data_IF_487411331220
#
_entry.id   IF_487411331220
#
_cell.length_a   1.000
_cell.length_b   1.000
_cell.length_c   1.000
_cell.angle_alpha   90.00
_cell.angle_beta   90.00
_cell.angle_gamma   90.00
#
_symmetry.space_group_name_H-M   'P 1'
#
loop_
_entity.id
_entity.type
_entity.pdbx_description
1 polymer ?
#
# COMPACT_ATOMS: atom_id res chain seq x y z
N UNK A 1 1.81 71.26 -48.09
CA UNK A 1 1.89 71.38 -46.35
C UNK A 1 0.77 70.50 -46.00
N UNK A 2 1.03 69.47 -45.56
CA UNK A 2 0.25 68.10 -45.45
C UNK A 2 -0.17 68.50 -43.36
N UNK A 3 -1.62 69.11 -43.06
CA UNK A 3 -1.54 69.33 -41.43
C UNK A 3 -2.27 68.11 -41.33
N UNK A 4 -1.14 66.68 -40.58
CA UNK A 4 -1.22 66.36 -39.55
C UNK A 4 -2.55 66.20 -38.62
N UNK A 5 -3.21 66.28 -38.79
CA UNK A 5 -4.42 65.95 -37.82
C UNK A 5 -4.46 64.91 -36.36
N UNK A 6 -4.13 65.83 -35.19
CA UNK A 6 -3.60 66.14 -34.26
C UNK A 6 -4.54 64.76 -33.94
N UNK A 7 -4.77 63.18 -33.68
CA UNK A 7 -5.36 62.20 -33.12
C UNK A 7 -5.15 61.60 -31.57
N UNK A 8 -4.71 62.05 -31.10
CA UNK A 8 -3.92 62.11 -29.81
C UNK A 8 -4.78 61.93 -28.99
N UNK A 9 -5.98 63.23 -28.99
CA UNK A 9 -7.38 62.98 -28.25
C UNK A 9 -8.09 61.63 -28.63
N UNK A 10 -8.30 61.09 -29.50
CA UNK A 10 -9.07 59.97 -30.29
C UNK A 10 -8.70 59.07 -29.82
N UNK A 11 -7.27 58.71 -29.49
CA UNK A 11 -6.69 57.64 -29.16
C UNK A 11 -6.66 57.69 -27.72
N UNK A 12 -6.28 58.32 -26.71
CA UNK A 12 -6.78 58.82 -25.46
C UNK A 12 -8.37 58.38 -24.85
N UNK A 13 -9.35 58.53 -25.79
CA UNK A 13 -10.81 58.44 -25.11
C UNK A 13 -11.09 56.90 -25.53
N UNK A 14 -10.38 56.11 -27.17
CA UNK A 14 -10.99 54.72 -27.21
C UNK A 14 -9.80 54.16 -25.72
N UNK A 15 -8.62 54.19 -25.63
CA UNK A 15 -7.92 53.40 -24.60
C UNK A 15 -8.49 53.66 -23.47
N UNK A 16 -9.29 55.01 -22.96
CA UNK A 16 -10.44 54.93 -21.43
C UNK A 16 -11.25 54.31 -21.60
N UNK A 17 -11.87 54.33 -23.27
CA UNK A 17 -13.07 52.97 -22.73
C UNK A 17 -12.74 51.77 -22.88
N UNK A 18 -11.75 51.11 -23.79
CA UNK A 18 -11.58 49.50 -23.60
C UNK A 18 -10.70 49.27 -22.21
N UNK A 19 -10.08 49.95 -21.51
CA UNK A 19 -9.14 49.55 -20.44
C UNK A 19 -10.26 49.01 -19.53
N UNK A 20 -11.87 49.76 -19.00
CA UNK A 20 -12.92 49.33 -18.68
C UNK A 20 -13.38 47.88 -18.55
N UNK A 21 -13.38 47.12 -19.69
CA UNK A 21 -13.45 46.06 -20.07
C UNK A 21 -12.57 44.76 -19.64
N UNK A 22 -11.07 45.26 -19.97
CA UNK A 22 -10.06 44.74 -19.55
C UNK A 22 -9.64 44.26 -18.34
N UNK A 23 -9.91 45.52 -17.72
CA UNK A 23 -9.92 45.48 -15.87
C UNK A 23 -10.92 44.73 -15.78
N UNK A 24 -12.19 44.83 -15.76
CA UNK A 24 -12.96 43.55 -15.76
C UNK A 24 -12.88 42.14 -15.49
N UNK A 25 -12.26 41.64 -16.77
CA UNK A 25 -11.74 40.94 -17.14
C UNK A 25 -10.82 40.03 -16.80
N UNK A 26 -9.62 40.86 -16.42
CA UNK A 26 -8.29 40.75 -15.36
C UNK A 26 -9.02 40.55 -14.00
N UNK A 27 -9.83 41.28 -13.57
CA UNK A 27 -10.57 40.97 -12.08
C UNK A 27 -11.49 39.85 -11.95
N UNK A 28 -12.00 39.14 -12.70
CA UNK A 28 -12.81 37.93 -13.25
C UNK A 28 -11.99 37.21 -12.93
N UNK A 29 -10.94 37.16 -13.76
CA UNK A 29 -9.58 35.99 -14.06
C UNK A 29 -8.85 35.84 -12.89
N UNK A 30 -8.55 36.63 -11.76
CA UNK A 30 -8.35 36.77 -10.45
C UNK A 30 -9.28 35.90 -9.47
N UNK A 31 -10.19 35.66 -9.03
CA UNK A 31 -11.32 35.56 -9.34
C UNK A 31 -11.37 33.92 -9.27
N UNK A 32 -11.75 33.41 -10.35
CA UNK A 32 -11.45 32.43 -11.06
C UNK A 32 -9.92 31.45 -10.47
N UNK A 33 -8.88 32.35 -10.95
CA UNK A 33 -7.62 31.42 -10.47
C UNK A 33 -7.12 31.19 -8.67
N UNK A 34 -8.38 32.01 -8.22
CA UNK A 34 -8.13 32.02 -6.65
C UNK A 34 -9.19 30.56 -6.25
N UNK A 35 -10.16 30.63 -6.96
CA UNK A 35 -11.08 29.55 -6.95
C UNK A 35 -10.15 27.94 -7.08
N UNK A 36 -9.54 27.96 -8.55
CA UNK A 36 -8.68 27.01 -8.95
C UNK A 36 -7.89 26.87 -7.57
N UNK A 37 -7.15 28.01 -7.34
CA UNK A 37 -5.86 27.10 -6.19
C UNK A 37 -6.77 26.77 -4.54
N UNK A 38 -7.75 27.38 -4.68
CA UNK A 38 -8.22 26.60 -3.61
C UNK A 38 -9.08 25.50 -3.19
N UNK A 39 -9.50 24.93 -5.11
CA UNK A 39 -9.72 23.36 -4.92
C UNK A 39 -8.72 22.69 -5.02
N UNK A 40 -7.21 22.99 -5.17
CA UNK A 40 -6.07 22.03 -5.32
C UNK A 40 -5.54 22.06 -4.18
N UNK A 41 -5.66 22.64 -3.00
CA UNK A 41 -5.53 22.79 -2.01
C UNK A 41 -6.44 21.82 -0.69
N UNK A 42 -7.65 21.71 -1.03
CA UNK A 42 -8.55 21.30 -0.70
C UNK A 42 -8.35 19.91 -1.54
N UNK A 43 -7.90 19.54 -2.46
CA UNK A 43 -7.80 18.10 -3.18
C UNK A 43 -6.50 17.57 -2.32
N UNK A 44 -5.52 17.82 -2.38
CA UNK A 44 -4.55 18.01 -1.63
C UNK A 44 -4.22 17.88 -0.13
N UNK A 45 -5.13 18.13 0.81
CA UNK A 45 -5.77 17.98 2.26
C UNK A 45 -6.54 16.68 2.18
N UNK A 46 -7.75 16.39 1.34
CA UNK A 46 -7.97 15.09 0.97
C UNK A 46 -7.62 13.50 0.93
N UNK A 47 -6.05 14.53 -0.04
CA UNK A 47 -5.30 13.06 -0.84
C UNK A 47 -4.80 12.88 0.55
N UNK A 48 -3.90 13.65 1.06
CA UNK A 48 -3.58 13.47 2.37
C UNK A 48 -3.97 12.72 3.35
N UNK A 49 -4.91 13.42 3.84
CA UNK A 49 -6.09 12.36 4.75
C UNK A 49 -6.05 11.07 4.55
N UNK A 50 -6.71 11.01 3.72
CA UNK A 50 -7.31 9.37 2.77
C UNK A 50 -5.79 8.48 3.20
N UNK A 51 -4.79 9.23 2.19
CA UNK A 51 -3.60 8.43 3.15
C UNK A 51 -3.00 7.97 4.61
N UNK A 52 -3.18 8.70 5.19
CA UNK A 52 -2.98 8.69 6.76
C UNK A 52 -3.60 7.99 6.95
N UNK A 53 -4.92 8.13 7.30
CA UNK A 53 -6.01 7.23 7.80
C UNK A 53 -6.05 5.86 6.93
N UNK A 54 -5.52 5.98 5.78
CA UNK A 54 -5.49 4.30 5.31
C UNK A 54 -4.08 3.20 6.04
N UNK A 55 -3.21 4.44 6.23
CA UNK A 55 -1.83 3.98 6.62
C UNK A 55 -1.81 3.21 8.35
N UNK A 56 -3.35 4.05 9.31
CA UNK A 56 -2.94 4.15 10.08
C UNK A 56 -4.57 2.69 10.69
N UNK A 57 -5.27 2.35 9.75
CA UNK A 57 -5.85 1.56 9.58
C UNK A 57 -5.48 0.18 8.76
N UNK A 58 -3.89 0.76 8.35
CA UNK A 58 -3.36 -0.88 7.66
C UNK A 58 -1.99 -1.47 8.58
N UNK A 59 -2.20 -0.84 9.68
CA UNK A 59 -1.54 -1.07 10.59
C UNK A 59 -2.51 -1.73 12.44
N UNK A 60 -3.65 -2.04 11.99
CA UNK A 60 -4.80 -1.96 12.58
C UNK A 60 -4.73 -1.13 13.69
N UNK A 61 -4.85 0.45 13.59
CA UNK A 61 -4.42 1.47 13.85
C UNK A 61 -5.41 2.41 13.62
N UNK A 62 -6.59 2.42 13.30
CA UNK A 62 -7.14 3.30 12.67
C UNK A 62 -7.23 4.82 13.94
N UNK A 63 -7.44 4.69 14.40
CA UNK A 63 -7.49 6.08 15.51
C UNK A 63 -8.50 6.44 15.70
N UNK A 64 -8.32 7.92 15.52
CA UNK A 64 -9.54 8.84 15.38
C UNK A 64 -9.94 9.11 13.57
N UNK A 65 -10.46 8.61 12.72
CA UNK A 65 -10.55 9.19 10.93
C UNK A 65 -10.96 10.45 11.11
N UNK A 66 -12.24 10.81 11.75
CA UNK A 66 -12.51 12.23 11.60
C UNK A 66 -11.52 13.59 11.84
N UNK A 67 -11.51 12.87 13.25
CA UNK A 67 -10.03 14.03 13.44
C UNK A 67 -8.67 14.01 12.61
N UNK A 68 -8.56 13.10 12.38
CA UNK A 68 -6.76 13.19 11.17
C UNK A 68 -7.67 13.51 9.88
N UNK A 69 -8.95 13.60 9.04
CA UNK A 69 -9.39 14.18 7.82
C UNK A 69 -9.74 15.75 7.84
N UNK A 70 -9.89 15.72 9.33
CA UNK A 70 -10.22 17.27 9.76
C UNK A 70 -8.74 18.38 10.00
N UNK A 71 -7.63 17.57 9.92
CA UNK A 71 -6.69 18.20 10.53
C UNK A 71 -5.96 18.27 9.23
N UNK A 72 -6.11 17.73 8.64
CA UNK A 72 -5.31 17.32 6.90
C UNK A 72 -6.03 18.31 6.37
N UNK A 73 -7.58 18.52 6.28
CA UNK A 73 -8.16 19.49 5.46
C UNK A 73 -7.67 21.03 5.94
N UNK A 74 -7.60 21.32 7.22
CA UNK A 74 -7.59 22.84 7.88
C UNK A 74 -5.23 23.32 7.94
N UNK A 75 -4.97 21.76 8.18
CA UNK A 75 -3.17 22.62 7.47
C UNK A 75 -3.03 22.76 5.67
N UNK A 76 -3.81 22.07 5.20
CA UNK A 76 -3.97 22.35 3.59
C UNK A 76 -4.90 23.60 3.14
N UNK A 77 -5.49 23.99 3.63
CA UNK A 77 -6.29 24.79 3.25
C UNK A 77 -6.17 26.36 3.98
N UNK A 78 -5.82 27.48 3.22
CA UNK A 78 -5.85 29.15 3.59
C UNK A 78 -6.99 29.83 3.89
N UNK A 79 -8.09 28.95 3.62
CA UNK A 79 -9.07 29.76 3.80
C UNK A 79 -9.57 29.66 5.21
N UNK A 80 -8.80 28.56 5.96
CA UNK A 80 -9.24 29.10 7.22
C UNK A 80 -10.65 28.02 7.88
N UNK A 81 -11.76 27.84 6.91
CA UNK A 81 -12.81 27.55 7.55
C UNK A 81 -13.29 26.22 6.03
N UNK A 82 -12.24 25.07 6.56
CA UNK A 82 -12.28 24.30 5.61
C UNK A 82 -13.45 22.65 6.44
N UNK A 83 -14.10 22.28 6.24
CA UNK A 83 -14.72 20.50 6.66
C UNK A 83 -14.69 19.96 5.94
N UNK A 84 -13.96 18.78 6.69
CA UNK A 84 -13.46 17.54 6.56
C UNK A 84 -14.81 16.41 7.10
N UNK A 85 -15.16 15.56 5.91
CA UNK A 85 -16.61 14.90 6.48
C UNK A 85 -15.91 13.12 5.73
N UNK A 86 -16.65 12.28 6.15
CA UNK A 86 -16.13 10.68 5.61
C UNK A 86 -17.71 10.39 5.57
N UNK A 87 -18.04 10.09 4.58
CA UNK A 87 -19.32 8.83 4.36
C UNK A 87 -19.89 7.95 5.18
N UNK A 88 -18.27 7.08 5.48
CA UNK A 88 -18.38 6.12 6.72
C UNK A 88 -16.98 5.87 6.89
N UNK A 89 -17.31 5.73 8.25
CA UNK A 89 -16.10 5.55 9.42
C UNK A 89 -15.26 4.36 8.98
N UNK A 90 -13.74 4.23 8.38
CA UNK A 90 -13.54 2.98 8.09
C UNK A 90 -13.14 2.11 9.71
N UNK A 91 -12.55 0.79 9.37
CA UNK A 91 -12.08 0.12 10.68
C UNK A 91 -11.00 -0.42 9.69
N UNK A 92 -9.96 -1.30 10.12
CA UNK A 92 -8.96 -1.85 9.64
C UNK A 92 -9.34 -3.06 8.72
N UNK A 93 -11.12 -3.35 9.36
CA UNK A 93 -11.45 -4.62 7.75
C UNK A 93 -11.82 -4.14 7.09
N UNK A 94 -12.43 -2.86 6.61
CA UNK A 94 -13.08 -2.08 5.74
C UNK A 94 -12.38 -1.81 4.32
N UNK A 95 -10.92 -1.52 4.24
CA UNK A 95 -10.21 -1.37 2.71
C UNK A 95 -10.23 -0.35 2.41
N UNK A 96 -10.88 0.24 2.70
CA UNK A 96 -11.08 1.38 1.79
C UNK A 96 -11.27 2.88 2.61
N UNK A 97 -11.13 4.11 2.72
CA UNK A 97 -11.82 5.20 3.12
C UNK A 97 -11.75 5.91 2.03
N UNK A 98 -12.92 7.29 2.18
CA UNK A 98 -12.90 7.66 1.34
C UNK A 98 -13.25 9.54 2.44
N UNK A 99 -12.31 10.41 1.78
CA UNK A 99 -12.76 11.84 2.79
C UNK A 99 -13.27 12.51 1.47
N UNK A 100 -13.95 13.48 2.31
CA UNK A 100 -14.91 14.54 1.12
C UNK A 100 -14.54 15.83 2.13
N UNK A 101 -14.12 16.51 1.41
CA UNK A 101 -13.47 18.12 1.99
C UNK A 101 -14.70 19.06 1.11
N UNK A 102 -14.93 20.46 1.84
CA UNK A 102 -15.30 21.86 1.41
C UNK A 102 -15.17 22.97 2.26
N UNK A 103 -14.62 23.85 1.44
CA UNK A 103 -14.84 25.25 1.78
C UNK A 103 -15.67 25.99 1.15
N UNK A 104 -16.15 27.35 1.66
CA UNK A 104 -16.31 28.39 0.93
C UNK A 104 -15.48 29.92 0.76
N UNK A 105 -15.03 29.89 -0.42
CA UNK A 105 -14.12 30.96 -0.81
C UNK A 105 -14.89 32.18 -1.55
N UNK A 106 -14.81 33.52 -0.64
CA UNK A 106 -15.20 34.23 -0.87
C UNK A 106 -14.30 35.21 -1.96
N UNK A 107 -14.97 35.71 -3.23
CA UNK A 107 -14.23 36.50 -4.17
C UNK A 107 -14.14 38.23 -3.93
N UNK A 108 -13.23 38.68 -4.44
CA UNK A 108 -12.41 40.09 -4.81
C UNK A 108 -13.77 40.71 -5.28
N UNK A 109 -13.85 40.05 -6.39
CA UNK A 109 -14.47 41.40 -7.62
C UNK A 109 -16.05 40.69 -7.95
N UNK A 110 -15.71 39.58 -8.15
CA UNK A 110 -17.14 38.67 -8.78
C UNK A 110 -18.64 39.44 -7.77
N UNK A 111 -18.52 40.44 -6.63
CA UNK A 111 -19.35 40.78 -5.79
C UNK A 111 -20.08 42.27 -6.41
N UNK A 112 -19.12 42.48 -7.30
CA UNK A 112 -19.88 43.55 -8.08
C UNK A 112 -20.69 43.17 -9.20
N UNK A 113 -20.87 41.72 -9.47
CA UNK A 113 -21.78 41.08 -10.73
C UNK A 113 -22.78 40.25 -9.32
N UNK A 114 -22.64 40.27 -8.13
CA UNK A 114 -23.30 39.59 -7.04
C UNK A 114 -23.47 38.15 -7.14
N UNK A 115 -22.30 37.97 -7.36
CA UNK A 115 -21.54 36.64 -6.88
C UNK A 115 -20.67 36.54 -5.35
N UNK A 116 -21.04 36.39 -4.13
CA UNK A 116 -20.36 36.63 -3.58
C UNK A 116 -19.13 36.23 -3.12
N UNK A 117 -19.61 34.36 -3.62
CA UNK A 117 -18.52 33.34 -2.71
C UNK A 117 -18.95 32.26 -3.74
N UNK A 118 -17.77 31.18 -3.58
CA UNK A 118 -18.47 29.66 -4.25
C UNK A 118 -17.81 29.00 -3.55
N UNK A 119 -18.57 27.64 -3.07
CA UNK A 119 -18.38 26.77 -2.09
C UNK A 119 -17.67 25.56 -3.04
N UNK A 120 -16.11 25.22 -3.09
CA UNK A 120 -15.19 24.75 -3.28
C UNK A 120 -15.08 23.34 -2.54
N UNK A 121 -15.78 21.83 -3.52
CA UNK A 121 -15.12 20.41 -2.76
C UNK A 121 -14.33 19.84 -3.76
N UNK A 122 -13.84 18.72 -2.98
CA UNK A 122 -12.86 17.91 -3.31
C UNK A 122 -13.00 16.84 -2.13
N UNK A 123 -12.56 15.63 -3.29
CA UNK A 123 -12.80 13.76 -2.18
C UNK A 123 -11.25 13.45 -2.70
N UNK A 124 -11.07 12.58 -2.02
CA UNK A 124 -10.17 11.51 -2.53
C UNK A 124 -10.77 10.20 -1.90
N UNK A 125 -10.08 9.12 -2.10
CA UNK A 125 -9.99 7.64 -1.81
C UNK A 125 -9.16 6.71 -1.68
N UNK A 126 -8.62 6.19 -0.76
CA UNK A 126 -7.49 5.51 -0.27
C UNK A 126 -8.08 4.16 -0.08
N UNK A 127 -7.31 3.22 -0.77
CA UNK A 127 -7.08 1.71 -0.21
C UNK A 127 -5.95 1.18 0.60
N UNK A 128 -6.10 0.05 1.42
CA UNK A 128 -4.82 -0.99 1.98
C UNK A 128 -5.57 -2.19 2.02
N UNK A 129 -4.49 -3.01 2.25
CA UNK A 129 -5.19 -4.38 2.25
C UNK A 129 -3.89 -5.30 2.53
N UNK A 130 -3.25 -6.58 3.27
CA UNK A 130 -2.37 -7.38 2.92
C UNK A 130 -2.39 -8.05 1.26
N UNK A 131 -1.59 -8.55 0.69
CA UNK A 131 -1.41 -9.35 -0.08
C UNK A 131 -2.61 -10.55 -0.21
N UNK A 132 -3.23 -10.70 -0.90
CA UNK A 132 -4.13 -12.11 -1.17
C UNK A 132 -3.91 -12.81 -2.39
N UNK A 133 -3.19 -12.63 -2.86
CA UNK A 133 -1.86 -13.63 -4.28
C UNK A 133 -0.64 -12.96 -4.98
N UNK A 134 -0.12 -13.80 -5.45
CA UNK A 134 1.10 -13.38 -5.95
C UNK A 134 2.09 -13.75 -6.48
N UNK A 135 2.92 -13.57 -7.39
CA UNK A 135 4.20 -14.43 -7.53
C UNK A 135 5.55 -13.99 -6.85
N UNK A 136 5.93 -15.14 -5.88
CA UNK A 136 7.28 -14.84 -4.90
C UNK A 136 8.45 -15.32 -5.83
N UNK A 137 9.23 -14.98 -5.18
CA UNK A 137 10.46 -14.81 -6.09
C UNK A 137 11.26 -16.23 -5.69
N UNK A 138 10.49 -16.50 -4.44
CA UNK A 138 11.37 -17.65 -3.80
C UNK A 138 10.01 -19.08 -4.08
N UNK A 139 10.20 -20.05 -4.32
CA UNK A 139 9.09 -21.17 -4.04
C UNK A 139 9.14 -21.98 -3.03
N UNK A 140 9.06 -21.39 -1.88
CA UNK A 140 9.10 -21.40 -0.51
C UNK A 140 8.00 -20.96 0.18
N UNK A 141 7.14 -21.44 1.18
CA UNK A 141 6.21 -21.67 1.96
C UNK A 141 6.32 -22.10 3.41
N UNK A 142 6.10 -20.76 4.16
CA UNK A 142 6.60 -21.09 5.27
C UNK A 142 4.91 -21.27 6.84
N UNK A 143 5.36 -22.25 7.41
CA UNK A 143 4.45 -22.17 8.62
C UNK A 143 4.25 -21.01 9.38
N UNK A 144 2.93 -21.30 9.48
CA UNK A 144 2.44 -19.95 10.71
C UNK A 144 2.59 -20.29 11.84
N UNK A 145 3.20 -21.77 12.49
CA UNK A 145 3.28 -21.94 13.54
C UNK A 145 5.07 -21.15 13.96
N UNK A 146 5.84 -20.88 13.09
CA UNK A 146 7.28 -20.58 12.91
C UNK A 146 7.27 -18.81 13.02
N UNK A 147 5.80 -18.38 12.10
CA UNK A 147 5.82 -16.96 12.16
C UNK A 147 5.35 -16.41 13.71
N UNK A 148 4.41 -17.29 14.01
CA UNK A 148 3.87 -17.29 15.34
C UNK A 148 4.92 -17.27 16.95
N UNK A 149 5.54 -18.07 16.60
CA UNK A 149 6.53 -18.06 17.03
C UNK A 149 7.57 -17.23 17.29
N UNK A 150 8.00 -16.32 16.25
CA UNK A 150 8.52 -14.91 16.39
C UNK A 150 7.68 -14.03 16.59
N UNK A 151 6.63 -13.76 16.29
CA UNK A 151 5.93 -12.98 16.64
C UNK A 151 5.52 -12.56 17.91
N UNK A 152 5.03 -14.14 18.20
CA UNK A 152 3.94 -13.99 19.35
C UNK A 152 2.47 -13.89 19.34
N UNK A 153 2.30 -14.18 17.68
CA UNK A 153 1.26 -13.80 17.54
C UNK A 153 0.61 -12.52 16.69
N UNK A 154 1.30 -11.98 17.25
CA UNK A 154 1.23 -10.29 16.47
C UNK A 154 1.81 -9.91 15.06
N UNK A 155 1.84 -8.71 15.12
CA UNK A 155 2.46 -8.10 13.74
C UNK A 155 4.13 -8.08 14.16
N UNK A 156 4.86 -8.65 13.15
CA UNK A 156 6.42 -8.47 13.21
C UNK A 156 6.84 -7.03 13.72
N UNK A 157 7.90 -6.97 15.38
CA UNK A 157 8.36 -6.09 15.65
C UNK A 157 9.98 -5.97 15.96
N UNK A 158 10.23 -7.05 15.52
CA UNK A 158 11.76 -7.63 16.08
C UNK A 158 12.48 -7.70 14.70
N UNK A 159 13.89 -7.92 14.68
CA UNK A 159 14.65 -8.37 14.06
C UNK A 159 15.74 -9.43 14.52
N UNK A 160 15.01 -9.92 15.30
CA UNK A 160 15.57 -11.46 16.10
C UNK A 160 15.50 -12.26 15.24
N UNK A 161 17.07 -12.62 14.85
CA UNK A 161 16.99 -13.69 13.84
C UNK A 161 15.96 -15.69 14.43
N UNK A 162 15.66 -16.01 13.28
CA UNK A 162 15.24 -17.38 13.28
C UNK A 162 15.53 -18.36 12.26
N UNK A 163 16.08 -19.69 13.04
CA UNK A 163 16.28 -21.03 12.03
C UNK A 163 15.75 -21.46 11.77
N UNK A 164 14.40 -21.76 10.52
CA UNK A 164 13.68 -22.04 10.10
C UNK A 164 13.98 -23.52 9.11
N UNK A 165 14.02 -24.83 9.47
CA UNK A 165 14.16 -25.75 8.92
C UNK A 165 13.07 -26.23 8.28
N UNK A 166 13.19 -27.45 7.42
CA UNK A 166 12.13 -28.31 6.24
C UNK A 166 11.26 -28.18 7.25
N UNK A 167 9.84 -29.03 6.70
CA UNK A 167 8.90 -29.58 7.35
C UNK A 167 9.16 -31.04 7.65
N UNK A 168 9.88 -31.26 6.64
CA UNK A 168 10.23 -32.62 6.96
C UNK A 168 11.47 -32.91 8.16
N UNK A 169 12.22 -31.81 8.89
CA UNK A 169 13.45 -31.75 9.25
C UNK A 169 12.95 -30.78 10.69
N UNK A 170 11.72 -30.09 10.50
CA UNK A 170 10.92 -29.44 11.87
C UNK A 170 10.33 -30.66 12.77
N UNK A 171 11.07 -30.47 14.31
CA UNK A 171 10.37 -31.04 15.42
C UNK A 171 9.36 -30.17 16.06
N UNK A 172 8.92 -28.72 15.03
CA UNK A 172 8.35 -28.06 15.67
C UNK A 172 7.07 -28.25 14.79
N UNK A 173 5.34 -27.57 15.75
CA UNK A 173 4.37 -27.38 15.20
C UNK A 173 3.48 -27.19 15.77
N UNK A 174 2.30 -26.59 15.57
CA UNK A 174 0.91 -25.91 16.40
C UNK A 174 -0.11 -26.10 16.14
N UNK A 175 -0.84 -26.29 16.68
CA UNK A 175 -2.49 -26.26 16.36
C UNK A 175 -3.25 -24.90 16.06
N UNK A 176 -3.35 -25.09 14.85
CA UNK A 176 -4.65 -24.32 14.45
C UNK A 176 -6.15 -24.29 13.86
N UNK A 177 -7.02 -23.95 14.66
CA UNK A 177 -8.34 -24.11 14.14
C UNK A 177 -8.44 -25.43 14.23
N UNK A 178 -8.18 -26.41 15.33
CA UNK A 178 -8.17 -27.90 15.63
C UNK A 178 -7.04 -28.63 15.14
N UNK A 179 -6.59 -27.89 13.91
CA UNK A 179 -6.08 -29.06 13.30
C UNK A 179 -4.17 -28.73 13.48
N UNK A 180 -3.60 -29.87 13.15
CA UNK A 180 -1.91 -30.08 13.76
C UNK A 180 -1.17 -29.52 12.70
N UNK A 181 -0.78 -28.13 12.97
CA UNK A 181 0.26 -27.51 11.40
C UNK A 181 1.76 -27.66 11.40
N UNK A 182 2.21 -28.14 10.76
CA UNK A 182 3.68 -28.90 10.99
C UNK A 182 4.38 -27.66 11.29
N UNK A 183 5.74 -27.26 11.49
CA UNK A 183 6.64 -26.39 11.88
C UNK A 183 8.04 -26.59 10.63
N UNK A 184 8.35 -25.29 9.83
CA UNK A 184 9.21 -25.25 9.28
C UNK A 184 8.98 -24.78 7.79
N UNK A 185 9.29 -24.98 6.90
CA UNK A 185 9.19 -24.31 5.51
C UNK A 185 9.04 -25.43 4.75
N UNK A 186 8.13 -25.65 3.15
CA UNK A 186 7.94 -26.58 2.20
C UNK A 186 8.31 -25.74 1.12
N UNK A 187 8.45 -26.75 0.02
CA UNK A 187 8.79 -26.43 -1.16
C UNK A 187 7.53 -26.62 -2.30
N UNK A 188 7.67 -25.07 -3.60
CA UNK A 188 6.29 -24.78 -4.06
C UNK A 188 6.57 -25.83 -5.07
N UNK A 189 5.56 -25.98 -5.89
CA UNK A 189 5.72 -26.13 -7.57
C UNK A 189 6.21 -24.69 -8.23
N UNK A 190 7.15 -25.06 -9.42
CA UNK A 190 7.20 -23.76 -9.93
C UNK A 190 6.36 -23.13 -11.12
N UNK A 191 6.15 -21.82 -11.39
CA UNK A 191 5.57 -21.48 -12.45
C UNK A 191 5.72 -21.86 -14.06
N UNK A 192 7.25 -22.58 -13.80
CA UNK A 192 7.57 -22.90 -15.01
C UNK A 192 8.94 -23.44 -14.68
N UNK A 193 9.08 -24.61 -15.15
CA UNK A 193 9.60 -26.14 -14.35
C UNK A 193 11.04 -26.28 -14.06
N UNK A 194 11.82 -24.29 -14.67
CA UNK A 194 12.59 -24.05 -14.57
C UNK A 194 12.90 -22.33 -13.73
N UNK A 195 12.15 -22.08 -12.84
CA UNK A 195 11.94 -21.08 -12.89
C UNK A 195 12.04 -21.10 -11.14
N UNK A 196 12.44 -19.78 -10.27
CA UNK A 196 12.21 -19.46 -9.06
C UNK A 196 10.86 -19.11 -8.36
N UNK A 197 10.00 -18.68 -8.88
CA UNK A 197 9.07 -18.44 -8.77
C UNK A 197 7.43 -19.28 -8.36
N UNK A 198 6.90 -19.27 -7.59
CA UNK A 198 5.27 -19.88 -7.72
C UNK A 198 4.49 -18.70 -7.65
N UNK A 199 2.85 -18.94 -8.04
CA UNK A 199 2.29 -18.05 -7.98
C UNK A 199 1.19 -18.71 -6.98
N UNK A 200 1.03 -17.63 -6.26
CA UNK A 200 0.16 -18.55 -5.51
C UNK A 200 -1.26 -17.62 -4.78
N UNK A 201 -2.28 -18.02 -4.10
CA UNK A 201 -3.19 -17.45 -3.51
C UNK A 201 -4.23 -17.64 -2.36
N UNK A 202 -4.51 -16.78 -1.32
CA UNK A 202 -4.93 -17.30 -0.40
C UNK A 202 -6.44 -17.81 -0.54
N UNK A 203 -6.50 -18.93 0.22
CA UNK A 203 -7.51 -19.73 0.59
C UNK A 203 -7.29 -20.91 -0.74
N UNK A 204 -6.12 -20.87 -1.86
CA UNK A 204 -6.08 -21.96 -2.94
C UNK A 204 -4.80 -22.95 -2.26
N UNK A 205 -4.66 -23.70 -2.69
CA UNK A 205 -3.87 -25.31 -2.67
C UNK A 205 -2.62 -24.48 -2.95
N UNK A 206 -1.43 -24.84 -2.81
CA UNK A 206 0.06 -24.86 -3.53
C UNK A 206 0.44 -25.64 -3.39
N UNK A 207 0.92 -26.75 -4.58
CA UNK A 207 1.43 -27.87 -4.43
C UNK A 207 3.03 -27.77 -3.95
N UNK A 208 3.47 -28.93 -3.15
CA UNK A 208 4.37 -29.57 -2.91
C UNK A 208 5.47 -29.94 -4.17
N UNK A 209 6.69 -29.18 -3.86
CA UNK A 209 7.73 -29.89 -5.29
C UNK A 209 8.39 -31.00 -3.84
N UNK A 210 8.57 -32.09 -4.43
CA UNK A 210 9.10 -33.12 -3.42
C UNK A 210 10.48 -32.68 -4.23
N UNK A 211 11.60 -32.61 -3.40
CA UNK A 211 12.85 -32.48 -3.40
C UNK A 211 13.72 -31.22 -2.34
N UNK A 212 14.84 -30.91 -2.47
CA UNK A 212 15.39 -30.42 -2.03
C UNK A 212 15.74 -28.75 -1.96
N UNK A 213 15.65 -28.94 -3.24
CA UNK A 213 16.09 -27.31 -3.62
C UNK A 213 15.20 -27.21 -4.81
N UNK A 214 14.47 -26.53 -5.59
CA UNK A 214 14.20 -25.88 -6.86
C UNK A 214 15.13 -25.55 -7.86
N UNK A 215 15.11 -26.91 -8.73
CA UNK A 215 16.20 -26.95 -9.88
C UNK A 215 16.99 -25.41 -10.65
N UNK A 216 17.59 -25.21 -10.80
CA UNK A 216 17.76 -24.21 -11.67
C UNK A 216 17.71 -22.73 -11.17
N UNK A 217 17.49 -22.65 -9.56
CA UNK A 217 17.11 -21.41 -8.93
C UNK A 217 18.20 -21.07 -8.28
N UNK A 218 18.44 -19.50 -8.96
CA UNK A 218 19.58 -18.23 -8.25
C UNK A 218 19.12 -17.90 -7.25
N UNK A 219 19.72 -18.33 -5.89
CA UNK A 219 19.34 -17.61 -5.13
C UNK A 219 19.57 -16.33 -4.73
N UNK A 220 20.44 -16.18 -5.62
CA UNK A 220 21.31 -15.05 -4.99
C UNK A 220 21.18 -13.61 -4.96
N UNK A 221 19.93 -13.80 -5.74
CA UNK A 221 19.16 -12.39 -5.52
C UNK A 221 18.19 -12.27 -4.42
N UNK A 222 17.83 -13.16 -3.44
CA UNK A 222 17.55 -12.93 -2.33
C UNK A 222 18.66 -12.92 -0.93
N UNK A 223 19.42 -12.56 -1.32
CA UNK A 223 20.76 -12.70 -0.26
C UNK A 223 20.46 -11.40 0.47
N UNK A 224 20.31 -10.99 1.66
CA UNK A 224 19.91 -9.74 2.77
C UNK A 224 18.87 -8.73 2.76
N UNK A 225 17.45 -9.66 1.38
CA UNK A 225 16.43 -8.74 0.90
C UNK A 225 15.21 -9.31 1.84
N UNK A 226 14.45 -8.56 2.07
CA UNK A 226 13.50 -9.15 2.70
C UNK A 226 12.54 -9.38 1.10
N UNK A 227 11.92 -10.29 1.01
CA UNK A 227 10.53 -11.03 0.16
C UNK A 227 9.37 -11.34 0.97
N UNK A 228 8.44 -10.90 -0.14
CA UNK A 228 7.37 -11.55 0.31
C UNK A 228 7.04 -13.36 0.20
N UNK A 229 6.50 -13.78 1.18
CA UNK A 229 6.76 -15.32 1.10
C UNK A 229 5.24 -15.75 1.56
N UNK A 230 4.76 -16.98 1.06
CA UNK A 230 3.44 -17.12 1.20
C UNK A 230 3.56 -17.63 2.61
N UNK A 231 2.36 -18.31 3.91
CA UNK A 231 2.28 -18.71 4.70
C UNK A 231 1.03 -19.65 4.93
N UNK A 232 1.69 -20.66 5.34
CA UNK A 232 0.60 -22.12 5.36
C UNK A 232 -0.09 -22.06 6.91
N UNK A 233 -2.03 -22.34 6.74
CA UNK A 233 -2.23 -22.81 8.30
C UNK A 233 -2.17 -24.45 8.17
N UNK A 234 -2.10 -25.37 7.15
CA UNK A 234 -2.23 -26.39 6.76
C UNK A 234 -1.80 -27.03 5.83
N UNK A 235 -1.09 -28.33 6.28
CA UNK A 235 -0.18 -29.03 4.93
C UNK A 235 -1.52 -30.62 4.97
N UNK A 236 -1.87 -30.88 3.69
CA UNK A 236 -2.50 -32.06 3.00
C UNK A 236 -2.12 -32.96 2.03
N UNK A 237 -2.96 -34.19 1.84
CA UNK A 237 -2.56 -34.87 1.01
C UNK A 237 -1.15 -35.65 1.18
N UNK A 238 -0.93 -35.80 2.05
CA UNK A 238 -0.05 -37.02 2.61
C UNK A 238 1.85 -36.47 1.86
N UNK A 239 2.73 -36.90 1.64
CA UNK A 239 4.45 -36.82 1.30
C UNK A 239 4.50 -36.96 -0.41
N UNK A 240 5.54 -36.27 -0.46
CA UNK A 240 5.79 -35.94 -1.91
C UNK A 240 5.39 -35.48 -2.80
N UNK A 241 4.61 -35.35 -3.95
CA UNK A 241 4.20 -34.61 -5.21
C UNK A 241 2.38 -34.87 -4.80
N UNK A 242 1.89 -35.07 -3.79
CA UNK A 242 0.48 -35.37 -3.76
C UNK A 242 0.00 -34.36 -2.46
N UNK A 243 1.15 -33.66 -2.03
CA UNK A 243 1.20 -32.81 -1.08
C UNK A 243 0.75 -31.23 -1.16
N UNK A 244 0.06 -30.92 -0.88
CA UNK A 244 -0.15 -29.40 -0.91
C UNK A 244 -0.57 -28.67 0.24
N UNK A 245 0.09 -27.72 0.76
CA UNK A 245 -0.21 -26.58 1.44
C UNK A 245 -1.47 -25.60 1.52
N UNK A 246 -2.37 -25.05 2.31
CA UNK A 246 -3.05 -24.24 2.07
C UNK A 246 -2.60 -23.12 2.76
N UNK A 247 -3.08 -21.94 1.79
CA UNK A 247 -2.07 -20.53 1.71
C UNK A 247 -3.15 -19.97 2.47
N UNK A 248 -2.39 -19.30 3.63
CA UNK A 248 -3.27 -19.16 4.70
C UNK A 248 -3.08 -17.04 4.51
N UNK A 249 -1.64 -16.55 4.49
CA UNK A 249 -1.66 -14.97 3.93
C UNK A 249 0.10 -15.23 3.24
N UNK A 250 0.13 -14.00 3.24
CA UNK A 250 1.63 -14.02 3.09
C UNK A 250 2.49 -12.99 4.61
N UNK A 251 3.73 -13.24 4.40
CA UNK A 251 4.44 -11.77 4.90
C UNK A 251 5.77 -11.65 4.70
N UNK A 252 6.17 -10.78 4.93
CA UNK A 252 7.59 -10.01 4.31
C UNK A 252 8.73 -11.06 5.53
N UNK A 253 9.68 -11.64 4.79
CA UNK A 253 11.02 -12.33 5.38
C UNK A 253 11.95 -11.48 5.22
N UNK A 254 12.82 -11.07 5.93
CA UNK A 254 14.66 -10.46 5.57
C UNK A 254 15.52 -11.57 5.55
N UNK A 255 16.17 -12.74 4.38
CA UNK A 255 16.57 -13.35 4.58
C UNK A 255 18.08 -13.07 5.03
N UNK A 256 18.72 -13.82 6.20
CA UNK A 256 20.19 -13.72 6.62
C UNK A 256 20.95 -14.84 6.07
N UNK A 257 20.51 -15.75 6.23
CA UNK A 257 21.40 -16.99 5.27
C UNK A 257 20.47 -17.99 5.20
N UNK A 258 21.23 -19.14 4.17
CA UNK A 258 20.14 -20.24 3.58
C UNK A 258 21.48 -21.62 3.90
N UNK A 259 21.00 -22.53 3.95
CA UNK A 259 21.62 -23.77 3.80
C UNK A 259 20.26 -25.01 2.98
N UNK A 260 20.98 -24.79 1.15
CA UNK A 260 19.48 -25.88 0.80
C UNK A 260 20.78 -26.50 -0.46
N UNK A 261 20.12 -27.72 -0.71
CA UNK A 261 20.67 -28.81 -1.81
C UNK A 261 21.73 -28.06 -2.72
N UNK A 262 22.92 -27.58 -2.74
CA UNK A 262 23.49 -27.12 -3.81
C UNK A 262 23.75 -25.48 -3.95
N UNK A 263 23.04 -25.00 -3.07
CA UNK A 263 23.13 -23.89 -2.41
C UNK A 263 23.64 -23.33 -1.09
N UNK A 264 24.55 -22.53 -0.71
CA UNK A 264 24.69 -21.95 0.89
C UNK A 264 25.42 -20.40 0.86
N UNK A 265 24.79 -20.07 1.19
CA UNK A 265 25.18 -18.35 1.91
C UNK A 265 25.03 -18.46 3.70
N UNK A 266 26.05 -17.30 4.16
CA UNK A 266 25.57 -17.57 5.26
C UNK A 266 24.87 -18.78 6.16
N UNK A 267 25.88 -20.20 6.34
CA UNK A 267 24.87 -21.47 6.49
C UNK A 267 24.21 -21.19 8.00
N UNK A 268 22.52 -20.97 8.27
CA UNK A 268 22.47 -20.67 9.36
C UNK A 268 22.37 -21.94 10.18
N UNK A 269 22.54 -23.11 9.73
CA UNK A 269 22.35 -24.49 10.09
C UNK A 269 23.74 -25.91 9.42
N UNK A 270 24.31 -26.53 10.00
CA UNK A 270 25.24 -27.34 9.93
C UNK A 270 24.62 -28.62 9.25
N UNK A 271 25.66 -29.38 8.63
CA UNK A 271 25.39 -31.12 7.96
C UNK A 271 24.23 -30.46 6.74
N UNK A 272 23.49 -32.04 6.92
CA UNK A 272 22.63 -32.15 6.19
C UNK A 272 21.42 -31.16 5.81
N UNK A 273 21.11 -30.94 6.62
CA UNK A 273 19.86 -29.77 7.31
C UNK A 273 19.74 -28.69 6.10
N UNK A 274 18.36 -28.83 5.63
CA UNK A 274 17.78 -27.90 4.68
C UNK A 274 17.06 -26.52 5.84
N UNK A 275 17.46 -25.43 5.76
CA UNK A 275 17.09 -24.16 6.41
C UNK A 275 17.42 -22.87 5.68
N UNK A 276 16.37 -22.09 6.19
CA UNK A 276 16.55 -20.59 5.74
C UNK A 276 16.91 -19.87 7.19
N UNK A 277 17.97 -18.75 7.43
CA UNK A 277 17.82 -17.95 8.32
C UNK A 277 17.29 -16.51 7.96
N UNK A 278 16.64 -15.89 9.04
CA UNK A 278 16.39 -14.74 8.97
C UNK A 278 15.27 -14.22 9.94
N UNK A 279 14.00 -13.11 9.77
CA UNK A 279 13.03 -12.32 10.24
C UNK A 279 11.87 -12.45 9.49
N UNK A 280 11.12 -12.58 10.25
CA UNK A 280 10.01 -11.78 9.53
C UNK A 280 9.87 -10.56 10.07
N UNK A 281 9.24 -9.20 9.22
CA UNK A 281 9.29 -7.69 9.44
C UNK A 281 7.96 -7.37 8.44
N UNK A 282 8.00 -5.73 9.10
CA UNK A 282 7.18 -5.50 8.09
C UNK A 282 7.35 -4.52 7.44
N UNK A 283 6.35 -4.91 6.18
CA UNK A 283 6.66 -4.19 4.90
C UNK A 283 5.65 -3.83 4.22
N UNK A 284 5.31 -2.17 4.40
CA UNK A 284 4.10 -1.26 3.78
C UNK A 284 4.63 -0.75 2.16
N UNK A 285 4.78 -1.53 1.82
CA UNK A 285 5.87 -1.13 -0.06
C UNK A 285 4.70 -1.66 -0.59
N UNK A 286 4.14 -1.38 -1.71
CA UNK A 286 4.00 -2.37 -2.84
C UNK A 286 4.81 -2.94 -3.55
N UNK A 287 4.44 -4.26 -3.85
CA UNK A 287 5.16 -5.12 -4.90
C UNK A 287 4.51 -5.39 -5.78
N UNK A 288 4.58 -5.38 -7.08
CA UNK A 288 3.74 -5.23 -8.46
C UNK A 288 3.58 -6.63 -8.51
N UNK A 289 4.36 -7.52 -7.89
CA UNK A 289 4.32 -9.03 -8.24
C UNK A 289 2.92 -9.20 -7.30
N UNK A 290 2.74 -8.82 -6.51
CA UNK A 290 1.17 -9.15 -5.63
C UNK A 290 0.29 -8.40 -5.78
N UNK A 291 -1.39 -8.95 -5.79
CA UNK A 291 -2.13 -8.53 -5.81
C UNK A 291 -2.73 -8.01 -3.78
N UNK A 292 -3.12 -6.73 -3.55
CA UNK A 292 -3.48 -6.44 -2.46
C UNK A 292 -5.22 -6.03 -2.36
N UNK A 293 -5.30 -6.56 -1.22
CA UNK A 293 -6.60 -6.52 -0.81
C UNK A 293 -7.79 -6.31 0.62
N UNK A 294 -8.50 -6.14 0.71
CA UNK A 294 -9.17 -6.35 2.33
C UNK A 294 -9.27 -8.06 2.35
N UNK A 295 -9.24 -8.45 3.95
CA UNK A 295 -10.20 -10.28 4.07
C UNK A 295 -8.73 -10.77 4.13
N UNK A 296 -7.16 -10.34 3.43
CA UNK A 296 -6.34 -11.40 3.96
C UNK A 296 -5.62 -10.95 5.35
N UNK A 297 -5.21 -11.85 6.48
CA UNK A 297 -4.42 -11.89 7.22
C UNK A 297 -3.50 -10.48 7.24
N UNK A 298 -3.60 -9.85 8.03
CA UNK A 298 -2.29 -9.11 7.97
C UNK A 298 -1.04 -9.58 8.96
N UNK A 299 -0.18 -9.76 8.14
CA UNK A 299 1.11 -10.71 9.02
C UNK A 299 2.07 -9.39 8.69
N UNK A 300 1.99 -8.07 8.76
CA UNK A 300 2.96 -7.41 8.77
C UNK A 300 3.18 -7.21 7.24
N UNK A 301 2.50 -7.49 6.20
CA UNK A 301 2.81 -7.32 5.21
C UNK A 301 1.49 -6.29 4.28
N UNK A 302 1.42 -5.10 4.28
CA UNK A 302 0.86 -4.35 3.51
C UNK A 302 0.69 -3.09 2.50
N UNK A 303 -0.21 -2.94 2.25
CA UNK A 303 -0.21 -1.56 0.74
C UNK A 303 -1.40 -0.64 0.99
N UNK A 304 -0.90 0.72 0.63
CA UNK A 304 -2.06 1.37 0.78
C UNK A 304 -1.58 2.54 -0.72
N UNK A 305 -2.62 2.68 -1.33
CA UNK A 305 -2.53 3.56 -2.44
C UNK A 305 -3.71 4.49 -2.22
N UNK A 306 -3.61 5.66 -2.95
CA UNK A 306 -4.65 6.42 -3.63
C UNK A 306 -5.36 5.86 -4.84
N UNK A 307 -6.74 5.85 -4.70
CA UNK A 307 -7.52 5.34 -5.30
C UNK A 307 -8.02 6.43 -6.80
N UNK A 308 -7.66 5.95 -8.10
CA UNK A 308 -8.50 7.05 -8.85
C UNK A 308 -9.84 7.14 -9.22
N UNK A 309 -9.47 8.66 -9.29
CA UNK A 309 -11.20 9.21 -8.95
C UNK A 309 -12.15 9.20 -10.63
#
# INVERSE_FOLDING_TARGET
>A
MFRMRDDRGAVAVIVAVLMVPLIGFAAISIDIAAVHAEKQQIQAGADAAALAIAQDCARDACGSPRATAQSFAELNSNSGEVVASLPSVPTAATGRVTVASYAVRSHWFAPVLGVDSTEVAASASAAWGSPIGGTAVLPLIFSLCDFKAQTGGGLPSGTLERIILSTKTANTGCTENGNYVPGGFGWLETDTGNSCHATTRIGTNAYSEPGNTPKRCDLSTIRGKTVLLPVFDGEFGGNGRGAWYRVYGYAAFTVTGYNFSGQSWNPPCRGNDRCIGGYFTEMHTTDPDFDYGPGAPNLGASAVHLLPD
#
